data_IF_895103028334
#
_entry.id   IF_895103028334
#
_cell.length_a   1.000
_cell.length_b   1.000
_cell.length_c   1.000
_cell.angle_alpha   90.00
_cell.angle_beta   90.00
_cell.angle_gamma   90.00
#
_symmetry.space_group_name_H-M   'P 1'
#
loop_
_entity.id
_entity.type
_entity.pdbx_description
1 polymer ?
#
# COMPACT_ATOMS: atom_id res chain seq x y z
N UNK A 1 5.41 23.95 -18.28
CA UNK A 1 4.77 25.01 -19.69
C UNK A 1 3.53 24.82 -19.48
N UNK A 2 2.41 26.03 -19.92
CA UNK A 2 0.63 25.84 -19.66
C UNK A 2 0.54 25.82 -21.07
N UNK A 3 1.18 25.81 -22.08
CA UNK A 3 0.59 25.33 -23.43
C UNK A 3 1.08 23.95 -23.89
N UNK A 4 1.78 23.37 -23.10
CA UNK A 4 2.52 21.99 -23.74
C UNK A 4 1.28 20.97 -22.99
N UNK A 5 1.21 19.66 -23.75
CA UNK A 5 0.66 18.60 -23.74
C UNK A 5 0.63 18.52 -21.65
N UNK A 6 -0.39 18.10 -21.20
CA UNK A 6 -0.37 17.71 -20.24
C UNK A 6 0.74 17.02 -19.58
N UNK A 7 1.01 16.14 -20.24
CA UNK A 7 2.96 15.31 -19.46
C UNK A 7 3.51 15.94 -20.12
N UNK A 8 3.95 16.63 -20.80
CA UNK A 8 5.32 17.36 -21.25
C UNK A 8 5.34 18.63 -20.52
N UNK A 9 4.37 19.10 -19.81
CA UNK A 9 4.77 21.05 -19.20
C UNK A 9 5.44 20.45 -17.92
N UNK A 10 5.48 19.31 -17.08
CA UNK A 10 5.98 18.81 -16.11
C UNK A 10 7.39 19.03 -15.11
N UNK A 11 7.44 19.15 -14.06
CA UNK A 11 8.65 19.26 -13.49
C UNK A 11 9.31 18.56 -12.51
N UNK A 12 10.13 17.50 -12.49
CA UNK A 12 10.23 17.42 -10.58
C UNK A 12 11.24 17.84 -10.03
N UNK A 13 10.74 18.73 -8.66
CA UNK A 13 11.99 19.18 -8.42
C UNK A 13 12.25 18.87 -6.81
N UNK A 14 13.31 18.58 -6.03
CA UNK A 14 13.65 18.42 -4.30
C UNK A 14 13.43 20.09 -4.16
N UNK A 15 12.55 20.22 -3.83
CA UNK A 15 12.27 21.50 -2.91
C UNK A 15 12.52 21.47 -1.32
N UNK A 16 13.02 22.65 -0.74
CA UNK A 16 13.39 22.88 0.20
C UNK A 16 11.90 22.55 1.19
N UNK A 17 11.85 21.94 2.24
CA UNK A 17 10.60 21.88 2.69
C UNK A 17 10.35 22.66 4.55
N UNK A 18 11.50 23.41 4.52
CA UNK A 18 11.93 24.38 5.56
C UNK A 18 12.24 25.83 5.39
N UNK A 19 11.24 26.25 4.49
CA UNK A 19 11.29 27.51 4.15
C UNK A 19 10.30 28.69 4.10
N UNK A 20 10.22 29.99 4.22
CA UNK A 20 9.22 30.73 3.76
C UNK A 20 8.08 30.57 2.77
N UNK A 21 7.13 30.60 2.99
CA UNK A 21 6.01 30.22 1.98
C UNK A 21 5.87 28.73 1.84
N UNK A 22 6.53 27.44 2.83
CA UNK A 22 5.71 26.01 2.58
C UNK A 22 4.76 26.20 4.50
N UNK A 23 3.94 25.65 3.60
CA UNK A 23 3.06 25.57 5.21
C UNK A 23 2.60 24.20 4.85
N UNK A 24 2.78 23.06 5.99
CA UNK A 24 2.99 21.60 6.18
C UNK A 24 1.59 21.68 6.90
N UNK A 25 0.12 21.33 6.75
CA UNK A 25 -0.26 20.76 7.62
C UNK A 25 -0.68 19.41 7.89
N UNK A 26 -0.70 18.33 8.62
CA UNK A 26 -0.98 17.57 9.13
C UNK A 26 -2.40 17.30 9.12
N UNK A 27 -2.78 15.89 8.47
CA UNK A 27 -3.83 15.50 8.65
C UNK A 27 -3.96 14.41 9.37
N UNK A 28 -4.89 14.56 10.75
CA UNK A 28 -5.25 13.27 11.51
C UNK A 28 -6.08 12.17 10.87
N UNK A 29 -5.48 11.11 10.86
CA UNK A 29 -5.74 9.44 10.86
C UNK A 29 -6.62 8.99 11.94
N UNK A 30 -7.86 8.05 11.39
CA UNK A 30 -8.31 7.26 12.20
C UNK A 30 -7.54 6.68 13.46
N UNK A 31 -6.33 6.24 13.27
CA UNK A 31 -5.88 5.92 14.38
C UNK A 31 -5.08 6.72 14.98
N UNK A 32 -5.06 8.19 15.48
CA UNK A 32 -4.31 9.78 15.84
C UNK A 32 -2.99 10.07 15.51
N UNK A 33 -2.65 9.29 14.12
CA UNK A 33 -1.35 9.77 13.93
C UNK A 33 -1.54 10.77 12.72
N UNK A 34 -0.13 11.89 12.12
CA UNK A 34 -0.46 12.95 11.53
C UNK A 34 0.29 12.89 10.63
N UNK A 35 0.59 11.33 9.66
CA UNK A 35 1.73 11.39 8.52
C UNK A 35 1.34 11.61 7.49
N UNK A 36 0.94 11.76 7.08
CA UNK A 36 -0.26 12.54 6.45
C UNK A 36 -0.12 14.03 6.46
N UNK A 37 -0.56 15.02 5.06
CA UNK A 37 -0.21 16.28 4.99
C UNK A 37 -0.83 17.24 3.91
N UNK A 38 -1.38 18.11 4.35
CA UNK A 38 -2.02 19.03 3.30
C UNK A 38 -0.06 20.05 3.04
N UNK A 39 0.37 20.41 1.75
CA UNK A 39 1.33 20.73 1.72
C UNK A 39 0.80 22.22 0.72
N UNK A 40 1.16 23.09 1.35
CA UNK A 40 1.07 24.58 0.31
C UNK A 40 2.15 25.48 0.43
N UNK A 41 2.40 25.68 -1.27
CA UNK A 41 3.77 26.31 -1.71
C UNK A 41 3.04 27.83 -1.96
N UNK A 42 3.54 29.05 -1.20
CA UNK A 42 3.20 29.84 -1.30
C UNK A 42 4.46 31.05 -1.68
N UNK A 43 4.69 31.43 -3.17
CA UNK A 43 5.92 32.13 -3.48
C UNK A 43 7.25 31.34 -2.61
N UNK A 44 7.13 29.82 -2.63
CA UNK A 44 7.84 29.29 -2.14
C UNK A 44 9.18 29.08 -3.44
N UNK A 45 10.75 29.21 -3.15
CA UNK A 45 11.41 29.17 -3.85
C UNK A 45 12.65 27.30 -3.93
N UNK A 46 12.54 27.04 -5.22
CA UNK A 46 13.34 26.07 -5.29
C UNK A 46 14.68 26.10 -6.49
N UNK A 47 15.83 26.42 -5.89
CA UNK A 47 17.32 26.23 -7.00
C UNK A 47 16.87 25.54 -8.31
N UNK A 48 17.20 26.10 -8.90
CA UNK A 48 17.18 25.34 -10.81
C UNK A 48 17.86 23.73 -10.40
N UNK A 49 19.10 24.04 -9.94
CA UNK A 49 20.07 22.60 -10.09
C UNK A 49 19.01 21.48 -9.08
N UNK A 50 18.05 22.07 -8.25
CA UNK A 50 17.17 20.89 -7.80
C UNK A 50 16.42 19.99 -8.76
N UNK A 51 16.57 20.88 -10.03
CA UNK A 51 15.48 20.10 -10.87
C UNK A 51 16.08 18.54 -11.21
N UNK A 52 15.64 17.83 -11.23
CA UNK A 52 15.55 16.51 -11.03
C UNK A 52 15.06 15.81 -13.13
N UNK A 53 16.12 15.23 -13.79
CA UNK A 53 16.12 14.93 -15.19
C UNK A 53 15.49 16.12 -16.21
N UNK A 54 15.88 17.29 -15.84
CA UNK A 54 15.58 18.87 -16.38
C UNK A 54 14.25 18.96 -16.60
N UNK A 55 14.33 20.23 -16.49
CA UNK A 55 12.97 21.33 -16.95
C UNK A 55 12.03 20.61 -17.90
N UNK A 56 11.01 20.66 -17.65
CA UNK A 56 9.54 19.68 -18.44
C UNK A 56 9.73 18.25 -18.92
N UNK A 57 10.53 17.59 -17.83
CA UNK A 57 10.95 15.82 -17.99
C UNK A 57 10.42 15.32 -16.68
N UNK A 58 10.09 15.99 -16.12
CA UNK A 58 9.44 15.97 -14.75
C UNK A 58 8.38 14.01 -14.66
N UNK A 59 7.71 13.85 -15.65
CA UNK A 59 6.53 13.01 -16.48
C UNK A 59 7.79 11.59 -16.59
N UNK A 60 9.01 11.67 -16.94
CA UNK A 60 9.92 10.85 -17.23
C UNK A 60 10.60 10.23 -15.97
N UNK A 61 10.92 11.04 -15.05
CA UNK A 61 11.70 10.90 -13.77
C UNK A 61 10.68 10.16 -12.95
N UNK A 62 9.13 10.42 -12.54
CA UNK A 62 8.39 9.96 -12.46
C UNK A 62 7.84 8.71 -12.00
N UNK A 63 7.78 8.77 -13.49
CA UNK A 63 7.65 7.13 -14.10
C UNK A 63 8.54 5.75 -13.95
N UNK A 64 9.94 6.38 -13.97
CA UNK A 64 11.34 5.70 -13.21
C UNK A 64 11.09 5.75 -12.17
N UNK A 65 10.38 6.74 -11.31
CA UNK A 65 10.48 6.45 -9.85
C UNK A 65 9.61 5.53 -8.91
N UNK A 66 8.32 5.45 -9.89
CA UNK A 66 7.25 4.67 -9.42
C UNK A 66 7.27 3.42 -10.52
N UNK A 67 8.14 3.12 -11.15
CA UNK A 67 8.74 1.59 -11.16
C UNK A 67 9.63 1.16 -10.58
N UNK A 68 10.19 1.77 -10.23
CA UNK A 68 11.38 1.27 -8.95
C UNK A 68 10.76 0.66 -7.32
N UNK A 69 9.78 1.79 -7.04
CA UNK A 69 9.13 1.61 -5.76
C UNK A 69 8.30 -0.24 -6.16
N UNK A 70 6.96 0.12 -7.28
CA UNK A 70 6.26 -1.43 -7.48
C UNK A 70 7.48 -2.23 -7.71
N UNK A 71 9.06 -2.63 -8.16
CA UNK A 71 9.27 -3.86 -8.25
C UNK A 71 10.43 -4.27 -6.76
N UNK A 72 10.36 -3.62 -5.96
CA UNK A 72 10.89 -3.80 -4.45
C UNK A 72 9.51 -5.01 -3.91
N UNK A 73 8.73 -3.86 -3.58
CA UNK A 73 7.78 -4.56 -3.20
C UNK A 73 7.05 -5.75 -3.51
N UNK A 74 7.53 -6.12 -4.45
CA UNK A 74 6.74 -7.56 -5.32
C UNK A 74 7.25 -8.44 -4.87
N UNK A 75 8.68 -8.23 -4.78
CA UNK A 75 9.80 -9.53 -4.33
C UNK A 75 9.84 -9.88 -2.86
N UNK A 76 9.52 -8.92 -2.25
CA UNK A 76 9.57 -8.92 -0.64
C UNK A 76 8.54 -8.80 0.31
N UNK A 77 7.53 -8.12 -0.53
CA UNK A 77 6.58 -8.03 0.27
C UNK A 77 5.70 -8.98 1.01
N UNK A 78 5.20 -9.81 1.08
CA UNK A 78 5.16 -11.36 1.49
C UNK A 78 5.82 -11.44 2.56
N UNK A 79 6.72 -11.12 3.37
CA UNK A 79 7.18 -11.28 4.53
C UNK A 79 6.46 -10.46 5.33
N UNK A 80 6.25 -9.27 5.22
CA UNK A 80 5.40 -8.77 6.00
C UNK A 80 4.04 -9.56 6.96
N UNK A 81 3.18 -9.92 5.61
CA UNK A 81 2.26 -10.57 5.99
C UNK A 81 2.18 -12.38 6.57
N UNK A 82 3.11 -12.73 6.45
CA UNK A 82 3.84 -13.67 6.93
C UNK A 82 3.92 -14.08 8.42
N UNK A 83 4.84 -12.37 8.79
CA UNK A 83 4.35 -11.66 10.07
C UNK A 83 3.36 -11.97 10.53
N UNK A 84 2.28 -10.88 10.23
CA UNK A 84 0.98 -10.69 10.54
C UNK A 84 0.23 -12.01 11.08
N UNK A 85 0.34 -12.95 9.92
CA UNK A 85 -0.18 -14.07 10.17
C UNK A 85 -0.10 -15.05 11.52
N UNK A 86 1.70 -14.97 11.73
CA UNK A 86 2.17 -15.86 12.85
C UNK A 86 1.43 -15.14 14.20
N UNK A 87 1.49 -13.33 14.36
CA UNK A 87 1.03 -12.64 15.31
C UNK A 87 -0.95 -13.43 15.65
N UNK A 88 -1.30 -13.43 14.24
CA UNK A 88 -2.89 -13.58 14.56
C UNK A 88 -3.30 -15.25 14.70
N UNK A 89 -2.11 -16.28 14.39
CA UNK A 89 -2.13 -17.62 14.82
C UNK A 89 -2.06 -17.82 15.80
N UNK A 90 -1.33 -16.95 16.67
CA UNK A 90 -0.47 -17.17 17.75
C UNK A 90 -1.81 -16.68 18.90
N UNK A 91 -2.15 -15.04 18.62
CA UNK A 91 -3.37 -14.75 19.21
C UNK A 91 -4.68 -16.05 19.20
N UNK A 92 -5.03 -16.04 18.15
CA UNK A 92 -6.35 -17.20 18.28
C UNK A 92 -5.74 -18.26 19.33
N UNK A 93 -4.71 -19.06 19.06
CA UNK A 93 -4.13 -20.11 20.19
C UNK A 93 -4.82 -19.29 21.21
N UNK A 94 -3.81 -18.42 21.55
CA UNK A 94 -4.03 -17.90 23.23
C UNK A 94 -5.33 -17.21 23.86
N UNK A 95 -6.06 -16.99 22.70
CA UNK A 95 -7.47 -16.52 23.79
C UNK A 95 -8.57 -18.08 23.26
N UNK A 96 -8.19 -18.93 22.77
CA UNK A 96 -8.82 -20.03 22.47
C UNK A 96 -9.71 -19.64 20.77
N UNK A 97 -9.41 -18.91 20.20
CA UNK A 97 -10.60 -19.02 18.97
C UNK A 97 -10.00 -19.43 17.86
N UNK A 98 -8.49 -19.98 17.74
CA UNK A 98 -8.42 -21.40 16.84
C UNK A 98 -9.25 -22.66 17.06
N UNK A 99 -10.12 -22.91 18.32
CA UNK A 99 -10.98 -24.07 18.03
C UNK A 99 -11.89 -23.69 17.58
N UNK A 100 -12.62 -22.73 16.78
CA UNK A 100 -13.35 -22.19 15.80
C UNK A 100 -13.25 -22.81 14.09
N UNK A 101 -13.93 -23.58 13.56
CA UNK A 101 -13.45 -23.64 12.26
C UNK A 101 -13.70 -22.88 11.19
N UNK A 102 -14.25 -21.77 11.36
CA UNK A 102 -14.27 -20.99 10.49
C UNK A 102 -12.81 -19.79 10.25
N UNK A 103 -12.71 -19.73 11.87
CA UNK A 103 -11.31 -18.96 11.84
C UNK A 103 -10.43 -19.52 11.29
N UNK A 104 -10.18 -20.63 11.91
CA UNK A 104 -8.99 -21.75 10.89
C UNK A 104 -9.03 -21.57 9.32
N UNK A 105 -10.20 -21.62 9.22
CA UNK A 105 -10.57 -21.93 7.37
C UNK A 105 -9.84 -20.45 6.90
N UNK A 106 -10.26 -19.32 7.44
CA UNK A 106 -10.03 -17.64 7.07
C UNK A 106 -8.41 -17.55 7.62
N UNK A 107 -7.74 -18.48 8.29
CA UNK A 107 -6.70 -18.30 8.68
C UNK A 107 -5.98 -18.93 7.66
N UNK A 108 -6.08 -19.95 7.22
CA UNK A 108 -5.55 -20.60 6.06
C UNK A 108 -5.95 -20.10 4.67
N UNK A 109 -6.72 -19.31 4.67
CA UNK A 109 -6.85 -18.66 3.04
C UNK A 109 -6.02 -17.62 3.05
N UNK A 110 -5.89 -16.54 4.30
CA UNK A 110 -4.67 -15.94 4.34
C UNK A 110 -3.37 -16.50 4.04
N UNK A 111 -2.84 -17.30 4.87
CA UNK A 111 -1.85 -18.29 4.63
C UNK A 111 -1.65 -18.63 2.89
N UNK A 112 -2.74 -19.00 2.70
CA UNK A 112 -2.72 -19.88 0.64
C UNK A 112 -2.10 -18.38 0.08
N UNK A 113 -3.03 -17.01 0.18
CA UNK A 113 -2.92 -15.90 -0.21
C UNK A 113 -1.02 -15.59 -0.32
N UNK A 114 -0.86 -15.41 0.82
CA UNK A 114 0.40 -14.94 0.84
C UNK A 114 1.39 -15.79 0.63
N UNK A 115 1.32 -17.03 0.48
CA UNK A 115 2.67 -18.17 -0.58
C UNK A 115 2.19 -17.35 -1.89
N UNK A 116 1.08 -17.34 -1.98
CA UNK A 116 0.79 -17.23 -3.90
C UNK A 116 1.87 -15.93 -3.98
N UNK A 117 1.90 -14.65 -3.30
CA UNK A 117 2.73 -13.77 -3.32
C UNK A 117 4.04 -13.99 -2.95
N UNK A 118 4.36 -14.59 -2.30
CA UNK A 118 5.68 -15.14 -2.30
C UNK A 118 6.31 -16.07 -3.56
N UNK A 119 5.53 -16.70 -3.91
CA UNK A 119 5.83 -17.52 -5.20
C UNK A 119 6.08 -16.72 -6.94
N UNK A 120 4.52 -15.91 -6.64
CA UNK A 120 4.80 -14.65 -7.53
C UNK A 120 5.90 -13.59 -7.54
N UNK A 121 6.47 -13.49 -6.51
CA UNK A 121 7.58 -12.06 -6.24
C UNK A 121 8.87 -13.40 -6.75
N UNK A 122 9.07 -14.15 -6.30
CA UNK A 122 10.20 -14.93 -6.50
C UNK A 122 9.93 -15.42 -7.98
N UNK A 123 8.68 -15.61 -8.74
CA UNK A 123 8.69 -15.76 -10.37
C UNK A 123 9.39 -14.41 -10.45
N UNK A 124 8.90 -12.91 -10.49
CA UNK A 124 9.28 -11.89 -10.88
C UNK A 124 10.57 -11.95 -10.73
N UNK A 125 11.53 -12.00 -10.05
CA UNK A 125 12.77 -12.07 -9.53
C UNK A 125 13.40 -12.87 -10.23
N UNK A 126 13.26 -14.15 -10.52
CA UNK A 126 13.46 -15.21 -11.51
C UNK A 126 13.77 -14.62 -12.79
N UNK A 127 12.37 -14.33 -13.25
CA UNK A 127 12.65 -13.70 -14.47
C UNK A 127 13.54 -12.63 -15.01
N UNK A 128 13.54 -11.33 -13.61
CA UNK A 128 14.60 -10.43 -13.70
C UNK A 128 16.04 -10.74 -13.89
N UNK A 129 16.36 -11.69 -13.24
CA UNK A 129 17.69 -12.52 -12.82
C UNK A 129 18.23 -12.94 -14.48
N UNK A 130 17.14 -13.78 -14.73
CA UNK A 130 17.92 -14.45 -16.37
C UNK A 130 17.57 -13.53 -17.53
N UNK A 131 17.01 -12.54 -17.33
CA UNK A 131 16.85 -11.38 -18.71
C UNK A 131 15.96 -11.72 -19.68
N UNK A 132 14.71 -13.13 -19.05
CA UNK A 132 13.62 -13.49 -19.81
C UNK A 132 12.70 -12.32 -19.79
N UNK A 133 12.06 -12.28 -21.03
CA UNK A 133 10.69 -11.78 -21.32
C UNK A 133 9.89 -12.51 -20.87
N UNK A 134 9.08 -12.48 -19.83
CA UNK A 134 7.90 -13.25 -19.60
C UNK A 134 6.40 -12.61 -19.50
N UNK A 135 5.75 -12.95 -20.87
CA UNK A 135 4.88 -12.15 -20.96
C UNK A 135 3.25 -12.05 -20.08
N UNK A 136 3.86 -12.97 -19.00
CA UNK A 136 2.46 -13.44 -17.77
C UNK A 136 2.53 -12.30 -17.05
N UNK A 137 4.61 -11.60 -16.90
CA UNK A 137 4.61 -10.63 -15.46
C UNK A 137 3.73 -9.68 -15.74
N UNK A 138 3.74 -9.39 -17.22
CA UNK A 138 2.40 -7.78 -17.24
C UNK A 138 1.34 -8.25 -16.51
N UNK A 139 0.60 -9.53 -16.98
CA UNK A 139 -0.57 -10.17 -16.15
C UNK A 139 -0.41 -9.50 -14.69
N UNK A 140 0.48 -10.04 -14.19
CA UNK A 140 1.01 -9.99 -12.95
C UNK A 140 1.51 -9.17 -12.20
N UNK A 141 1.88 -7.76 -12.76
CA UNK A 141 2.31 -6.91 -12.42
C UNK A 141 0.89 -6.08 -12.03
N UNK A 142 0.16 -6.17 -13.15
CA UNK A 142 -1.36 -5.07 -13.50
C UNK A 142 -2.43 -5.88 -12.07
N UNK A 143 -2.48 -7.19 -11.67
CA UNK A 143 -3.32 -7.80 -10.87
C UNK A 143 -3.17 -8.07 -9.39
N UNK A 144 -1.42 -7.61 -8.94
CA UNK A 144 -0.56 -7.43 -7.83
C UNK A 144 -1.28 -7.20 -7.28
N UNK A 145 -1.53 -5.74 -7.14
CA UNK A 145 -2.41 -4.33 -6.36
C UNK A 145 -3.19 -5.08 -5.77
N UNK A 146 -4.25 -5.23 -6.65
CA UNK A 146 -5.47 -5.44 -6.33
C UNK A 146 -5.19 -6.82 -5.25
N UNK A 147 -4.73 -7.83 -5.87
CA UNK A 147 -4.70 -9.12 -4.87
C UNK A 147 -4.21 -9.11 -3.67
N UNK A 148 -2.96 -8.03 -3.04
CA UNK A 148 -2.42 -8.07 -2.01
C UNK A 148 -3.33 -7.20 -0.75
N UNK A 149 -3.84 -5.79 -1.61
CA UNK A 149 -4.83 -5.26 -0.62
C UNK A 149 -5.96 -5.48 -0.44
N UNK A 150 -7.23 -6.40 -1.51
CA UNK A 150 -8.55 -6.99 -1.05
C UNK A 150 -7.80 -8.24 -0.17
N UNK A 151 -6.69 -8.53 -0.12
CA UNK A 151 -6.47 -10.13 1.29
C UNK A 151 -5.93 -9.21 2.37
N UNK A 152 -5.17 -8.02 2.41
CA UNK A 152 -4.64 -7.59 3.96
C UNK A 152 -6.04 -7.08 4.31
N UNK A 153 -7.05 -6.76 3.52
CA UNK A 153 -8.45 -6.11 4.31
C UNK A 153 -9.13 -6.95 4.81
N UNK A 154 -9.48 -8.38 4.10
CA UNK A 154 -9.87 -9.64 4.65
C UNK A 154 -9.34 -9.91 5.74
N UNK A 155 -7.75 -9.77 5.66
CA UNK A 155 -6.86 -10.46 6.72
C UNK A 155 -7.34 -9.62 8.21
N UNK A 156 -6.97 -8.41 7.94
CA UNK A 156 -7.32 -7.38 8.95
C UNK A 156 -9.24 -7.65 9.34
N UNK A 157 -9.95 -7.65 8.85
CA UNK A 157 -11.12 -8.33 9.53
C UNK A 157 -11.10 -9.18 10.43
N UNK A 158 -10.57 -10.44 9.73
CA UNK A 158 -9.86 -11.95 10.51
C UNK A 158 -9.76 -11.31 11.60
N UNK A 159 -8.51 -10.43 11.87
CA UNK A 159 -7.77 -9.76 13.07
C UNK A 159 -9.00 -9.46 14.04
N UNK A 160 -10.04 -8.66 13.97
CA UNK A 160 -10.93 -8.13 14.72
C UNK A 160 -11.58 -9.06 14.98
N UNK A 161 -12.26 -10.44 14.36
CA UNK A 161 -12.95 -11.79 14.57
C UNK A 161 -12.13 -12.88 15.58
N UNK A 162 -10.91 -12.64 15.45
CA UNK A 162 -10.33 -13.36 16.21
C UNK A 162 -10.13 -13.07 17.83
N UNK A 163 -9.78 -11.41 17.54
CA UNK A 163 -10.21 -10.74 19.06
C UNK A 163 -11.76 -10.87 19.35
N UNK A 164 -12.57 -10.97 18.66
CA UNK A 164 -14.23 -10.78 19.06
C UNK A 164 -14.41 -9.85 19.68
N UNK A 165 -15.17 -9.75 20.68
CA UNK A 165 -15.87 -8.48 21.26
C UNK A 165 -14.52 -7.20 22.02
N UNK A 166 -13.58 -8.02 22.42
CA UNK A 166 -12.55 -7.04 22.86
C UNK A 166 -11.77 -5.69 21.54
N UNK A 167 -12.60 -6.35 20.31
CA UNK A 167 -11.87 -5.59 19.01
C UNK A 167 -12.98 -4.74 18.61
N UNK A 168 -13.99 -4.06 20.30
CA UNK A 168 -14.96 -2.55 20.04
C UNK A 168 -13.66 -1.76 20.72
N UNK A 169 -12.62 -1.79 21.16
CA UNK A 169 -11.88 -1.19 22.14
C UNK A 169 -10.33 -0.84 21.10
N UNK A 170 -10.13 0.77 21.09
CA UNK A 170 -9.15 1.25 20.33
C UNK A 170 -7.45 0.28 20.39
N UNK A 171 -7.68 0.00 22.07
CA UNK A 171 -6.20 -0.51 22.15
C UNK A 171 -6.21 -1.97 22.49
N UNK A 172 -7.22 -2.57 21.78
CA UNK A 172 -7.12 -4.36 21.61
C UNK A 172 -5.92 -4.41 20.69
N UNK A 173 -5.20 -5.45 20.99
CA UNK A 173 -3.85 -5.83 20.42
C UNK A 173 -3.92 -7.43 20.42
N UNK A 174 -2.92 -7.94 19.74
CA UNK A 174 -3.21 -9.45 19.54
C UNK A 174 -1.20 -9.72 19.19
N UNK A 175 -0.45 -10.56 19.83
CA UNK A 175 0.71 -11.07 20.06
C UNK A 175 1.13 -9.79 20.68
N UNK A 176 2.32 -9.88 20.78
CA UNK A 176 3.79 -9.07 20.87
C UNK A 176 3.19 -7.19 20.77
N UNK A 177 2.08 -7.06 20.83
CA UNK A 177 2.15 -5.63 20.36
C UNK A 177 2.83 -5.15 18.89
N UNK A 178 3.43 -6.04 18.41
CA UNK A 178 4.73 -5.19 17.35
C UNK A 178 4.10 -5.54 15.55
N UNK A 179 3.39 -5.10 15.28
CA UNK A 179 2.85 -5.35 14.05
C UNK A 179 3.87 -4.44 12.80
N UNK A 180 4.32 -5.62 12.09
CA UNK A 180 4.50 -5.16 10.75
C UNK A 180 4.48 -4.11 10.00
N UNK A 181 5.22 -2.89 10.06
CA UNK A 181 4.59 -2.22 8.91
C UNK A 181 3.70 -1.16 9.33
N UNK A 182 3.95 -0.88 10.95
CA UNK A 182 3.02 0.06 11.60
C UNK A 182 4.10 0.25 12.65
N UNK A 183 5.05 1.39 12.10
CA UNK A 183 6.10 2.30 12.81
C UNK A 183 5.36 3.59 13.00
N UNK A 184 5.23 3.75 14.20
CA UNK A 184 4.16 5.46 14.45
C UNK A 184 4.78 5.95 15.61
N UNK A 185 5.47 6.33 15.96
CA UNK A 185 6.02 7.20 17.35
C UNK A 185 4.67 8.33 17.80
N UNK A 186 4.47 8.90 17.24
CA UNK A 186 3.19 10.29 17.60
C UNK A 186 1.97 10.10 17.15
N UNK A 187 1.49 9.59 18.44
CA UNK A 187 -0.26 9.39 18.44
C UNK A 187 -0.84 10.85 19.15
N UNK A 188 -2.17 10.88 18.63
CA UNK A 188 -3.12 12.31 19.64
C UNK A 188 -3.13 11.39 20.78
N UNK A 189 -2.81 12.59 22.09
CA UNK A 189 -2.74 12.31 23.01
C UNK A 189 -4.33 11.89 23.98
N UNK A 190 -3.92 10.83 24.97
CA UNK A 190 -5.09 9.97 25.12
C UNK A 190 -5.67 8.96 24.24
N UNK A 191 -5.75 8.44 23.11
CA UNK A 191 -6.21 7.74 22.35
C UNK A 191 -5.05 6.74 22.29
N UNK A 192 -4.99 5.43 22.45
CA UNK A 192 -4.04 4.41 22.69
C UNK A 192 -4.40 3.43 21.89
N UNK A 193 -4.07 3.70 20.16
CA UNK A 193 -4.35 2.89 19.45
C UNK A 193 -3.53 2.14 19.64
N UNK A 194 -3.64 0.73 19.45
CA UNK A 194 -2.88 -0.43 19.10
C UNK A 194 -2.52 -0.24 17.89
N UNK A 195 -1.41 -1.12 17.74
CA UNK A 195 -0.39 -1.96 16.52
C UNK A 195 -1.65 -2.19 15.39
N UNK A 196 -2.39 -3.29 16.03
CA UNK A 196 -2.96 -3.93 15.02
C UNK A 196 -3.82 -3.25 14.62
N UNK A 197 -5.11 -2.30 15.50
CA UNK A 197 -6.14 -1.64 15.21
C UNK A 197 -5.28 -0.23 14.43
N UNK A 198 -4.50 0.16 14.56
CA UNK A 198 -3.41 0.86 13.17
C UNK A 198 -3.66 0.21 12.02
N UNK A 199 -3.06 -1.30 11.80
CA UNK A 199 -3.05 -1.90 11.03
C UNK A 199 -4.34 -1.90 9.92
N UNK A 200 -5.44 -2.32 10.74
CA UNK A 200 -6.40 -2.68 10.50
C UNK A 200 -7.25 -1.29 9.77
N UNK A 201 -7.07 0.13 10.19
CA UNK A 201 -7.34 1.39 9.71
C UNK A 201 -6.39 1.28 8.55
N UNK A 202 -5.33 1.57 8.55
CA UNK A 202 -4.46 1.50 7.53
C UNK A 202 -5.02 0.82 6.12
N UNK A 203 -5.09 -0.75 6.07
CA UNK A 203 -5.72 -1.87 5.36
C UNK A 203 -7.00 -1.31 3.90
N UNK A 204 -8.08 -0.40 4.74
CA UNK A 204 -8.89 0.47 4.20
C UNK A 204 -8.36 1.07 3.09
N UNK A 205 -7.40 1.99 3.33
CA UNK A 205 -6.81 2.99 2.43
C UNK A 205 -6.27 2.48 1.61
N UNK A 206 -5.52 1.29 1.67
CA UNK A 206 -4.37 0.40 0.48
C UNK A 206 -5.13 -0.47 -0.97
N UNK A 207 -6.69 -0.38 -0.72
CA UNK A 207 -7.91 -0.29 -1.92
C UNK A 207 -7.83 0.62 -2.74
N UNK A 208 -7.24 2.09 -2.37
CA UNK A 208 -7.62 3.40 -2.88
C UNK A 208 -6.12 4.48 -3.32
N UNK A 209 -5.41 4.46 -2.59
CA UNK A 209 -4.14 5.20 -3.14
C UNK A 209 -3.53 4.04 -3.82
N UNK A 210 -2.60 4.71 -4.54
CA UNK A 210 -1.56 4.18 -6.00
C UNK A 210 -2.65 3.25 -6.89
N UNK A 211 -3.95 3.78 -6.81
CA UNK A 211 -5.24 4.11 -7.99
C UNK A 211 -6.41 2.99 -7.48
N UNK A 212 -6.93 3.40 -7.52
CA UNK A 212 -8.46 2.42 -6.59
C UNK A 212 -8.54 0.80 -7.11
N UNK A 213 -8.85 0.57 -6.11
CA UNK A 213 -9.80 -1.11 -6.96
C UNK A 213 -10.49 -1.15 -8.19
N UNK A 214 -11.19 -0.14 -8.51
CA UNK A 214 -11.70 -0.19 -9.57
C UNK A 214 -10.96 0.46 -11.07
N UNK A 215 -10.25 1.32 -10.29
CA UNK A 215 -9.43 1.45 -11.64
C UNK A 215 -8.21 0.58 -12.29
N UNK A 216 -7.72 0.10 -11.14
CA UNK A 216 -7.15 -1.47 -11.64
C UNK A 216 -7.78 -2.62 -11.87
N UNK A 217 -9.24 -3.00 -11.64
CA UNK A 217 -10.19 -3.46 -12.49
C UNK A 217 -10.09 -3.09 -13.88
N UNK A 218 -10.21 -1.88 -13.86
CA UNK A 218 -10.27 -1.59 -15.58
C UNK A 218 -8.69 -1.76 -16.58
N UNK A 219 -7.88 -1.56 -15.19
CA UNK A 219 -6.48 -1.94 -16.22
C UNK A 219 -6.55 -3.10 -16.18
N UNK A 220 -7.00 -4.04 -15.44
CA UNK A 220 -6.99 -5.61 -15.77
C UNK A 220 -7.54 -5.95 -16.45
N UNK A 221 -9.00 -5.87 -17.24
CA UNK A 221 -10.21 -5.55 -18.32
C UNK A 221 -9.59 -4.94 -19.83
N UNK A 222 -8.74 -3.74 -19.77
CA UNK A 222 -8.37 -3.23 -20.72
C UNK A 222 -7.13 -4.00 -21.44
N UNK A 223 -6.28 -4.32 -20.41
CA UNK A 223 -4.79 -4.14 -20.81
C UNK A 223 -4.01 -5.52 -20.74
N UNK A 224 -5.06 -6.87 -19.59
CA UNK A 224 -5.05 -7.74 -19.83
C UNK A 224 -5.45 -8.82 -20.44
N UNK A 225 -7.44 -8.50 -20.69
CA UNK A 225 -8.32 -8.95 -21.02
C UNK A 225 -8.89 -8.25 -22.23
N UNK A 226 -8.11 -7.67 -23.02
CA UNK A 226 -8.71 -6.79 -23.90
C UNK A 226 -9.95 -6.31 -24.31
N UNK A 227 -10.38 -5.99 -22.89
CA UNK A 227 -11.98 -5.42 -22.71
C UNK A 227 -12.14 -3.98 -23.64
N UNK A 228 -12.78 -3.60 -24.04
CA UNK A 228 -13.40 -2.26 -24.54
C UNK A 228 -13.00 -1.09 -23.41
N UNK A 229 -11.91 0.00 -23.77
CA UNK A 229 -12.18 1.04 -22.76
C UNK A 229 -13.54 1.84 -22.07
N UNK A 230 -13.46 1.83 -20.77
CA UNK A 230 -14.57 2.74 -20.09
C UNK A 230 -14.53 3.72 -19.79
N UNK A 231 -15.85 4.59 -19.87
CA UNK A 231 -16.69 4.66 -21.22
C UNK A 231 -16.17 5.11 -22.35
N UNK A 232 -17.16 4.05 -23.02
CA UNK A 232 -16.94 3.92 -24.35
C UNK A 232 -17.14 5.28 -24.84
N UNK A 233 -16.28 5.08 -26.32
CA UNK A 233 -16.10 6.34 -27.39
C UNK A 233 -17.60 7.00 -27.60
N UNK A 234 -18.18 7.96 -27.35
CA UNK A 234 -19.47 8.57 -27.50
C UNK A 234 -19.25 8.84 -29.10
#
# INVERSE_FOLDING_TARGET
DKDAPKHKGISYLLVPMKQPGVEVRGIVQPDGTAEFCEVFFTNARCPKDNVVGGVNNGWVVTNSTLAFERGMSATTGYRRFESEYKAMVRGAKENGAINDPVIRQRLMEYYTKIQILKINGLRSLSTTLMGKKDPSMAALGATNKMFWTEMHKAAMELALDIQGAASMLVDSAMGDGNWPGTAREKRREGYPVSSMMSAFFFSRSETIWGGTSQIQRNIVGERVLGLPKEPGSK
#
